data_IF_252976471951
#
_entry.id   IF_252976471951
#
_cell.length_a   1.000
_cell.length_b   1.000
_cell.length_c   1.000
_cell.angle_alpha   90.00
_cell.angle_beta   90.00
_cell.angle_gamma   90.00
#
_symmetry.space_group_name_H-M   'P 1'
#
loop_
_entity.id
_entity.type
_entity.pdbx_description
1 polymer ?
#
# COMPACT_ATOMS: atom_id res chain seq x y z
N UNK A 1 16.29 -23.70 15.92
CA UNK A 1 16.79 -22.03 16.33
C UNK A 1 15.96 -21.44 15.38
N UNK A 2 16.12 -21.30 14.08
CA UNK A 2 14.70 -20.94 13.38
C UNK A 2 13.53 -20.83 13.54
N UNK A 3 13.20 -22.07 13.40
CA UNK A 3 11.69 -22.61 13.73
C UNK A 3 10.89 -22.21 14.94
N UNK A 4 11.47 -21.89 16.02
CA UNK A 4 11.21 -21.18 17.32
C UNK A 4 11.21 -19.28 17.01
N UNK A 5 12.00 -19.29 16.21
CA UNK A 5 11.88 -17.05 15.80
C UNK A 5 10.71 -17.05 15.43
N UNK A 6 10.68 -18.35 14.21
CA UNK A 6 9.24 -18.38 13.63
C UNK A 6 8.00 -18.38 14.23
N UNK A 7 8.33 -18.80 15.43
CA UNK A 7 6.15 -19.34 16.50
C UNK A 7 6.52 -18.47 17.11
N UNK A 8 7.30 -17.81 17.76
CA UNK A 8 7.27 -16.25 18.33
C UNK A 8 7.06 -15.03 17.79
N UNK A 9 7.23 -15.00 16.44
CA UNK A 9 6.64 -13.65 15.52
C UNK A 9 5.32 -14.02 14.92
N UNK A 10 4.92 -14.87 14.99
CA UNK A 10 3.58 -15.03 14.22
C UNK A 10 2.60 -14.25 14.70
N UNK A 11 2.01 -14.19 16.12
CA UNK A 11 1.09 -13.58 16.68
C UNK A 11 1.71 -11.96 16.57
N UNK A 12 2.89 -11.37 16.79
CA UNK A 12 3.10 -10.40 17.20
C UNK A 12 3.24 -9.65 15.93
N UNK A 13 3.37 -9.87 14.70
CA UNK A 13 3.38 -9.71 13.37
C UNK A 13 2.40 -8.64 13.53
N UNK A 14 0.97 -9.18 13.57
CA UNK A 14 -0.22 -8.18 13.66
C UNK A 14 -1.44 -7.70 14.65
N UNK A 15 -0.24 -7.28 15.50
CA UNK A 15 -0.75 -6.50 16.53
C UNK A 15 -1.20 -5.22 15.72
N UNK A 16 -1.97 -4.57 16.47
CA UNK A 16 -2.80 -3.58 16.69
C UNK A 16 -2.03 -2.29 17.54
N UNK A 17 -1.30 -1.49 16.58
CA UNK A 17 -0.65 -0.10 17.54
C UNK A 17 -1.66 0.42 18.81
N UNK A 18 -1.31 1.02 19.29
CA UNK A 18 -1.98 1.86 20.17
C UNK A 18 -3.13 2.53 19.88
N UNK A 19 -2.73 3.23 19.15
CA UNK A 19 -3.78 4.20 17.95
C UNK A 19 -4.68 3.72 17.50
N UNK A 20 -4.37 2.69 16.88
CA UNK A 20 -5.38 1.44 16.41
C UNK A 20 -6.14 0.84 16.91
N UNK A 21 -5.53 0.30 17.91
CA UNK A 21 -6.77 -0.27 19.13
C UNK A 21 -7.26 0.90 19.56
N UNK A 22 -7.18 2.07 19.68
CA UNK A 22 -8.34 3.66 19.88
C UNK A 22 -9.07 2.68 18.85
N UNK A 23 -8.66 2.92 17.39
CA UNK A 23 -9.49 3.04 16.41
C UNK A 23 -10.28 1.61 15.82
N UNK A 24 -9.72 0.57 16.69
CA UNK A 24 -10.80 -0.93 16.12
C UNK A 24 -11.90 -0.13 17.35
N UNK A 25 -11.64 -0.25 18.92
CA UNK A 25 -12.81 0.32 19.51
C UNK A 25 -13.60 1.11 19.52
N UNK A 26 -13.01 1.83 18.62
CA UNK A 26 -14.12 3.17 17.98
C UNK A 26 -15.22 2.74 16.90
N UNK A 27 -14.79 1.45 16.26
CA UNK A 27 -15.17 1.27 14.97
C UNK A 27 -16.27 0.14 15.87
N UNK A 28 -15.61 -0.89 16.84
CA UNK A 28 -16.14 -1.85 17.43
C UNK A 28 -17.86 -1.36 18.12
N UNK A 29 -17.62 -0.05 19.25
CA UNK A 29 -19.03 0.66 19.68
C UNK A 29 -19.88 1.41 18.80
N UNK A 30 -19.10 1.90 17.60
CA UNK A 30 -20.41 2.41 16.45
C UNK A 30 -21.03 1.17 15.56
N UNK A 31 -20.40 0.20 15.70
CA UNK A 31 -20.87 -0.89 14.35
C UNK A 31 -21.79 -1.64 15.56
N UNK A 32 -21.69 -1.96 17.49
CA UNK A 32 -22.58 -2.38 17.79
C UNK A 32 -24.27 -1.31 18.03
N UNK A 33 -23.68 -0.11 18.05
CA UNK A 33 -24.77 0.81 18.23
C UNK A 33 -25.93 0.94 17.18
N UNK A 34 -25.82 0.14 15.72
CA UNK A 34 -27.05 0.03 15.65
C UNK A 34 -27.39 -1.40 14.98
N UNK A 35 -26.65 -1.87 16.03
CA UNK A 35 -27.35 -3.72 15.70
C UNK A 35 -28.85 -3.17 15.84
N UNK A 36 -29.49 -3.91 14.80
CA UNK A 36 -31.66 -3.15 15.06
C UNK A 36 -32.11 -2.22 13.99
N UNK A 37 -31.12 -1.35 13.52
CA UNK A 37 -31.35 -0.14 12.82
C UNK A 37 -31.37 -0.02 11.15
N UNK A 38 -32.26 -1.13 10.95
CA UNK A 38 -32.32 -1.56 9.79
C UNK A 38 -31.37 -1.52 8.42
N UNK A 39 -31.39 -2.76 7.53
CA UNK A 39 -30.38 -3.21 6.64
C UNK A 39 -28.95 -1.69 6.39
N UNK A 40 -29.97 -0.85 5.49
CA UNK A 40 -29.38 -0.05 4.95
C UNK A 40 -28.41 0.64 5.51
N UNK A 41 -29.06 1.70 6.53
CA UNK A 41 -28.31 2.09 7.60
C UNK A 41 -26.85 0.81 8.37
N UNK A 42 -27.04 0.17 8.18
CA UNK A 42 -25.76 -0.86 8.72
C UNK A 42 -24.63 -1.03 7.54
N UNK A 43 -25.31 -0.76 6.82
CA UNK A 43 -24.35 -0.84 5.38
C UNK A 43 -23.64 0.44 4.95
N UNK A 44 -24.38 1.74 5.39
CA UNK A 44 -23.76 2.76 5.52
C UNK A 44 -22.64 3.27 6.19
N UNK A 45 -22.78 2.81 7.55
CA UNK A 45 -21.73 3.08 9.18
C UNK A 45 -20.67 1.84 8.80
N UNK A 46 -21.03 0.51 8.33
CA UNK A 46 -20.01 -0.32 7.89
C UNK A 46 -19.04 0.52 6.89
N UNK A 47 -19.49 0.94 6.05
CA UNK A 47 -18.93 1.89 4.49
C UNK A 47 -17.97 2.88 5.33
N UNK A 48 -18.55 3.77 6.26
CA UNK A 48 -18.26 4.71 6.56
C UNK A 48 -17.06 4.67 8.01
N UNK A 49 -17.03 3.41 8.55
CA UNK A 49 -16.06 2.92 9.42
C UNK A 49 -14.82 2.43 8.34
N UNK A 50 -15.22 1.59 7.19
CA UNK A 50 -14.32 1.34 6.65
C UNK A 50 -13.45 2.33 5.81
N UNK A 51 -13.88 3.18 5.46
CA UNK A 51 -13.70 4.31 4.77
C UNK A 51 -12.52 5.45 5.75
N UNK A 52 -13.15 5.40 7.71
CA UNK A 52 -12.03 6.07 8.15
C UNK A 52 -10.68 4.96 8.55
N UNK A 53 -11.25 3.90 8.62
CA UNK A 53 -9.99 3.29 8.66
C UNK A 53 -9.15 3.24 7.30
N UNK A 54 -9.63 2.93 6.28
CA UNK A 54 -8.51 3.18 5.02
C UNK A 54 -7.93 4.77 5.15
N UNK A 55 -8.54 5.82 5.32
CA UNK A 55 -7.90 7.39 5.59
C UNK A 55 -6.47 7.22 6.32
N UNK A 56 -6.74 6.07 7.62
CA UNK A 56 -6.27 6.27 8.37
C UNK A 56 -4.70 5.50 8.18
N UNK A 57 -5.32 4.08 7.16
CA UNK A 57 -3.99 3.68 6.67
C UNK A 57 -3.19 4.30 5.48
N UNK A 58 -3.64 5.21 4.97
CA UNK A 58 -3.05 6.38 4.19
C UNK A 58 -2.23 7.39 4.58
N UNK A 59 -2.41 7.55 5.92
CA UNK A 59 -2.09 8.86 6.58
C UNK A 59 -0.36 9.28 6.23
N UNK A 60 0.52 8.14 5.91
CA UNK A 60 1.89 8.90 5.34
C UNK A 60 2.09 9.36 4.37
N UNK A 61 0.98 8.41 3.46
CA UNK A 61 1.03 9.15 1.94
C UNK A 61 0.01 10.74 2.31
N UNK A 62 -0.88 10.48 2.83
CA UNK A 62 -1.65 12.19 3.28
C UNK A 62 -0.84 13.24 3.91
N UNK A 63 0.31 12.87 4.50
CA UNK A 63 1.05 13.55 5.30
C UNK A 63 2.14 14.02 3.83
N UNK A 64 2.87 13.58 3.01
CA UNK A 64 3.37 13.74 2.38
C UNK A 64 2.94 14.34 1.20
N UNK A 65 1.48 14.20 0.74
CA UNK A 65 0.74 14.83 -0.06
C UNK A 65 0.16 16.38 0.34
N UNK A 66 0.47 16.45 2.29
CA UNK A 66 -0.39 17.51 2.43
C UNK A 66 1.49 18.49 2.62
N UNK A 67 2.44 18.11 2.61
CA UNK A 67 3.60 18.40 2.38
C UNK A 67 4.30 19.24 1.14
N UNK A 68 3.98 18.35 -0.47
CA UNK A 68 3.85 18.96 -1.36
C UNK A 68 3.32 20.09 -1.41
N UNK A 69 1.84 20.12 -1.43
CA UNK A 69 0.99 20.92 -1.23
C UNK A 69 1.59 22.22 -0.67
N UNK A 70 1.86 22.19 0.74
CA UNK A 70 1.78 23.07 1.69
C UNK A 70 3.23 23.95 0.98
N UNK A 71 3.79 23.20 0.68
CA UNK A 71 5.28 23.59 -0.08
C UNK A 71 4.79 24.40 -1.18
N UNK A 72 3.95 23.71 -2.06
CA UNK A 72 3.74 24.25 -3.45
C UNK A 72 3.23 25.89 -3.01
N UNK A 73 2.00 26.18 -1.97
CA UNK A 73 1.44 27.32 -2.08
C UNK A 73 2.00 27.86 -1.23
N UNK A 74 2.94 27.81 0.11
CA UNK A 74 3.37 28.48 0.64
C UNK A 74 4.88 28.52 1.16
N UNK A 75 5.68 28.30 -0.13
CA UNK A 75 7.24 28.09 0.16
C UNK A 75 7.41 29.79 -0.69
N UNK A 76 8.48 30.28 0.65
CA UNK A 76 8.97 31.34 0.31
C UNK A 76 10.32 31.32 -1.08
N UNK A 77 10.01 32.24 -1.92
CA UNK A 77 11.00 32.46 -2.82
C UNK A 77 11.90 33.34 -2.40
N UNK A 78 13.28 32.53 -2.56
CA UNK A 78 14.25 33.01 -1.78
C UNK A 78 15.06 32.74 -0.85
N UNK A 79 14.07 31.59 -0.35
CA UNK A 79 14.60 30.76 0.86
C UNK A 79 15.79 30.17 0.87
N UNK A 80 16.48 30.63 1.89
CA UNK A 80 17.46 29.46 2.14
C UNK A 80 18.49 28.17 1.66
N UNK A 81 17.22 27.05 1.72
CA UNK A 81 16.60 25.97 1.34
C UNK A 81 15.85 25.87 0.26
N UNK A 82 16.77 25.05 -0.20
CA UNK A 82 15.70 25.00 -1.61
C UNK A 82 14.78 24.46 -1.20
N UNK A 83 13.38 24.18 -2.19
CA UNK A 83 11.90 23.55 -1.76
C UNK A 83 12.46 22.29 -1.92
N UNK A 84 12.86 21.30 -3.01
CA UNK A 84 13.01 20.09 -2.82
C UNK A 84 14.17 19.50 -1.54
N UNK A 85 14.89 19.80 -1.19
CA UNK A 85 15.90 19.66 0.38
C UNK A 85 14.82 19.91 1.41
N UNK A 86 13.76 21.05 1.61
CA UNK A 86 12.61 21.07 2.35
C UNK A 86 11.80 20.16 2.53
N UNK A 87 11.72 19.36 1.23
CA UNK A 87 10.59 18.08 0.95
C UNK A 87 11.34 17.23 1.77
N UNK A 88 12.58 16.83 1.12
CA UNK A 88 13.52 15.53 2.05
C UNK A 88 13.20 16.15 3.22
N UNK A 89 13.68 17.10 4.27
CA UNK A 89 13.80 17.00 5.75
C UNK A 89 12.65 16.91 6.16
N UNK A 90 11.22 17.30 5.65
CA UNK A 90 10.27 17.28 5.72
C UNK A 90 9.76 15.45 5.44
N UNK A 91 10.24 15.15 4.87
CA UNK A 91 9.55 13.51 4.72
C UNK A 91 10.53 12.77 5.49
N UNK A 92 11.51 13.21 5.94
CA UNK A 92 12.45 12.38 7.38
C UNK A 92 11.67 12.77 7.99
N UNK A 93 11.43 14.04 8.57
CA UNK A 93 10.79 14.83 9.90
C UNK A 93 9.02 13.73 10.37
N UNK A 94 8.54 13.65 9.10
CA UNK A 94 7.40 13.07 9.34
C UNK A 94 7.56 11.46 9.40
N UNK A 95 8.56 10.57 8.86
CA UNK A 95 9.06 9.07 9.26
C UNK A 95 9.64 9.32 10.44
N UNK A 96 10.62 10.22 11.08
CA UNK A 96 10.69 9.77 12.07
C UNK A 96 9.48 9.86 13.22
N UNK A 97 9.04 11.10 12.99
CA UNK A 97 7.46 11.66 13.68
C UNK A 97 6.55 9.75 13.68
N UNK A 98 6.44 9.12 12.62
CA UNK A 98 5.77 7.88 13.13
C UNK A 98 6.37 7.05 13.59
N UNK A 99 7.70 6.89 13.69
CA UNK A 99 8.26 6.07 14.32
C UNK A 99 8.52 6.35 16.46
N UNK A 100 8.64 7.78 16.36
CA UNK A 100 8.29 8.27 17.67
C UNK A 100 6.99 8.28 18.44
N UNK A 101 6.31 8.19 17.35
CA UNK A 101 4.72 8.06 18.05
C UNK A 101 4.54 6.33 17.76
N UNK A 102 5.32 5.60 17.71
CA UNK A 102 5.14 4.24 17.30
C UNK A 102 3.46 3.92 16.29
N UNK A 103 3.45 4.59 15.68
CA UNK A 103 2.46 4.34 14.41
C UNK A 103 3.05 3.33 13.23
N UNK A 104 4.40 3.38 13.84
CA UNK A 104 5.30 2.30 12.71
C UNK A 104 5.97 1.64 12.90
N UNK A 105 6.36 0.32 13.74
CA UNK A 105 6.80 -0.94 14.00
C UNK A 105 8.15 -0.80 12.98
N UNK A 106 9.43 -1.57 13.91
CA UNK A 106 10.63 -1.66 13.53
C UNK A 106 10.50 -2.61 12.08
N UNK A 107 9.60 -3.41 12.43
CA UNK A 107 9.36 -4.67 11.20
C UNK A 107 8.78 -3.50 9.70
N UNK A 108 7.74 -3.08 10.17
CA UNK A 108 7.14 -1.51 9.00
C UNK A 108 8.75 -1.07 8.42
N UNK A 109 9.40 -0.79 8.73
CA UNK A 109 10.27 0.00 8.32
C UNK A 109 11.48 -0.39 7.77
N UNK A 110 11.21 -2.18 7.32
CA UNK A 110 12.31 -2.73 6.60
C UNK A 110 11.02 -2.64 5.32
N UNK A 111 9.91 -2.73 5.15
CA UNK A 111 9.11 -2.76 4.37
C UNK A 111 9.41 -1.72 3.51
N UNK A 112 9.24 -0.43 4.13
CA UNK A 112 9.11 1.20 4.10
C UNK A 112 11.04 1.61 2.97
N UNK A 113 11.46 1.31 3.71
CA UNK A 113 13.12 0.47 3.30
C UNK A 113 13.03 0.42 2.15
N UNK A 114 12.78 -0.92 1.51
CA UNK A 114 12.77 -1.66 0.66
C UNK A 114 11.33 -1.30 -0.53
N UNK A 115 10.79 -0.60 -0.38
CA UNK A 115 9.93 0.43 -1.04
C UNK A 115 10.55 1.88 -1.63
N UNK A 116 11.65 2.34 -0.63
CA UNK A 116 12.45 3.66 -0.96
C UNK A 116 13.45 3.21 -2.18
N UNK A 117 14.05 2.15 -1.40
CA UNK A 117 14.79 1.65 -2.29
C UNK A 117 14.55 0.94 -3.88
N UNK A 118 13.79 0.46 -3.99
CA UNK A 118 13.17 0.06 -5.12
C UNK A 118 13.01 1.26 -6.09
N UNK A 119 11.53 1.79 -5.46
CA UNK A 119 11.40 3.23 -5.93
C UNK A 119 12.29 4.29 -6.40
N UNK A 120 13.17 4.37 -5.75
CA UNK A 120 14.72 5.47 -5.63
C UNK A 120 15.27 4.76 -7.20
N UNK A 121 15.57 3.59 -7.62
CA UNK A 121 15.98 2.74 -8.23
C UNK A 121 15.36 3.09 -10.34
N UNK A 122 14.05 3.13 -9.51
CA UNK A 122 13.05 3.32 -10.93
C UNK A 122 13.22 4.61 -11.18
N UNK A 123 13.09 5.57 -10.01
CA UNK A 123 12.98 7.17 -10.54
C UNK A 123 14.59 7.47 -11.42
N UNK A 124 15.64 6.88 -10.74
CA UNK A 124 16.57 6.86 -11.14
C UNK A 124 16.90 6.94 -13.07
N UNK A 125 15.96 5.52 -13.12
CA UNK A 125 16.16 4.78 -14.17
C UNK A 125 15.17 5.38 -15.27
N UNK A 126 14.09 5.53 -15.02
CA UNK A 126 12.80 6.85 -15.74
C UNK A 126 13.45 7.93 -15.31
N UNK A 127 14.37 9.04 -14.76
CA UNK A 127 14.25 9.80 -15.24
C UNK A 127 15.79 9.96 -16.07
N UNK A 128 16.57 9.30 -15.62
CA UNK A 128 17.94 9.02 -16.98
C UNK A 128 17.08 8.62 -18.46
N UNK A 129 15.87 7.97 -18.55
CA UNK A 129 15.24 7.62 -20.16
C UNK A 129 14.38 8.82 -20.44
N UNK A 130 13.91 9.98 -19.95
CA UNK A 130 13.27 11.16 -19.97
C UNK A 130 11.67 10.68 -19.95
N UNK A 131 11.24 9.60 -19.08
CA UNK A 131 10.28 9.53 -18.77
C UNK A 131 9.22 10.23 -17.88
N UNK A 132 10.05 11.56 -17.53
CA UNK A 132 9.41 12.47 -16.20
C UNK A 132 10.92 13.13 -15.86
N UNK A 133 10.90 13.90 -15.47
CA UNK A 133 11.68 14.83 -15.00
C UNK A 133 11.29 15.81 -13.48
N UNK A 134 12.53 16.18 -12.76
CA UNK A 134 12.29 17.21 -11.35
C UNK A 134 12.49 18.52 -12.20
N UNK A 135 11.59 19.71 -11.46
CA UNK A 135 12.40 21.12 -11.37
C UNK A 135 13.12 21.61 -10.58
N UNK A 136 14.05 22.63 -10.86
CA UNK A 136 14.70 22.92 -9.22
C UNK A 136 16.02 22.03 -9.51
N UNK A 137 16.64 22.42 -8.00
CA UNK A 137 18.46 21.82 -8.09
C UNK A 137 18.28 21.77 -6.19
N UNK A 138 18.84 20.81 -5.53
CA UNK A 138 19.12 21.15 -4.30
C UNK A 138 20.85 20.06 -3.55
N UNK A 139 20.46 19.92 -2.29
CA UNK A 139 21.50 19.18 -1.85
C UNK A 139 21.50 17.47 -2.06
N UNK A 140 20.50 17.47 -1.91
CA UNK A 140 19.61 15.66 -1.41
C UNK A 140 18.88 15.44 -2.87
N UNK A 141 19.95 15.39 -4.13
CA UNK A 141 20.03 14.96 -5.25
C UNK A 141 20.94 13.69 -5.55
N UNK A 142 20.36 12.80 -6.58
CA UNK A 142 21.35 11.81 -7.14
C UNK A 142 20.71 11.59 -8.46
N UNK A 143 21.35 12.00 -9.26
CA UNK A 143 21.85 11.88 -10.64
C UNK A 143 19.88 12.55 -11.44
N UNK A 144 20.20 13.91 -10.66
CA UNK A 144 18.90 14.28 -10.95
C UNK A 144 17.42 13.86 -10.48
N UNK A 145 17.50 12.96 -9.06
CA UNK A 145 16.54 12.96 -8.66
C UNK A 145 16.62 13.19 -7.28
N UNK A 146 15.51 13.95 -7.34
CA UNK A 146 15.44 14.06 -5.91
C UNK A 146 14.95 13.45 -4.60
N UNK A 147 15.63 13.18 -3.74
CA UNK A 147 15.84 12.04 -2.49
C UNK A 147 14.34 11.84 -1.95
N UNK A 148 13.25 12.59 -1.81
CA UNK A 148 12.27 12.76 -1.18
C UNK A 148 11.03 11.84 -2.09
N UNK A 149 11.62 11.43 -3.24
CA UNK A 149 11.08 10.67 -4.21
C UNK A 149 10.29 9.17 -3.85
N UNK A 150 11.37 9.14 -3.26
CA UNK A 150 11.40 7.37 -2.25
C UNK A 150 10.70 7.09 -1.33
N UNK A 151 10.11 8.68 -0.30
CA UNK A 151 9.44 8.04 0.47
C UNK A 151 8.24 8.61 0.14
N UNK A 152 7.50 8.60 -1.48
CA UNK A 152 6.23 8.71 -1.88
C UNK A 152 6.24 7.30 -2.13
N UNK A 153 6.98 6.39 -2.35
CA UNK A 153 7.14 4.64 -3.08
C UNK A 153 6.86 4.12 -1.36
N UNK A 154 7.58 4.82 -0.28
CA UNK A 154 7.59 4.48 0.67
C UNK A 154 6.15 4.17 1.96
N UNK A 155 5.64 5.60 1.10
CA UNK A 155 4.06 5.52 1.81
C UNK A 155 3.12 4.43 1.02
N UNK A 156 3.23 3.80 0.35
CA UNK A 156 2.52 2.58 -0.35
C UNK A 156 3.06 1.51 0.41
N UNK A 157 4.18 1.47 0.97
CA UNK A 157 4.82 0.15 1.72
C UNK A 157 3.88 0.30 2.93
N UNK A 158 4.22 1.80 3.56
CA UNK A 158 3.48 1.91 4.58
C UNK A 158 1.52 1.44 4.99
N UNK A 159 1.16 2.00 4.06
CA UNK A 159 -0.14 1.59 3.81
C UNK A 159 -0.71 0.21 3.70
N UNK A 160 0.16 -0.44 2.66
CA UNK A 160 -0.36 -1.30 2.56
C UNK A 160 -0.25 -2.95 3.92
N UNK A 161 1.24 -2.30 4.55
CA UNK A 161 1.29 -3.13 5.83
C UNK A 161 -0.05 -2.66 7.01
N UNK A 162 -0.05 -1.59 6.90
CA UNK A 162 -1.36 -0.81 7.95
C UNK A 162 -2.42 -1.72 7.45
N UNK A 163 -2.77 -2.07 6.17
CA UNK A 163 -4.35 -2.66 5.38
C UNK A 163 -4.17 -4.18 6.40
N UNK A 164 -2.97 -4.33 5.70
CA UNK A 164 -3.15 -6.15 6.61
C UNK A 164 -3.36 -6.04 8.16
N UNK A 165 -3.03 -5.06 8.79
CA UNK A 165 -3.07 -5.23 10.29
C UNK A 165 -4.55 -4.52 10.27
N UNK A 166 -4.90 -3.65 9.49
CA UNK A 166 -6.47 -3.22 10.67
C UNK A 166 -7.37 -3.91 9.91
N UNK A 167 -7.63 -4.99 9.02
CA UNK A 167 -8.72 -5.23 8.09
C UNK A 167 -8.76 -6.86 8.57
N UNK A 168 -7.47 -7.46 9.36
CA UNK A 168 -7.20 -8.89 9.10
C UNK A 168 -7.23 -9.62 8.07
N UNK A 169 -6.74 -9.38 7.11
CA UNK A 169 -6.78 -9.93 5.48
C UNK A 169 -6.57 -11.53 5.69
N UNK A 170 -7.35 -12.16 5.14
CA UNK A 170 -7.38 -13.46 4.58
C UNK A 170 -7.41 -13.73 3.35
N UNK A 171 -6.81 -14.48 2.80
CA UNK A 171 -7.04 -14.81 1.26
C UNK A 171 -7.15 -16.42 1.24
N UNK A 172 -8.42 -16.86 0.07
CA UNK A 172 -8.88 -18.00 -0.35
C UNK A 172 -7.98 -17.63 -2.04
N UNK A 173 -7.94 -19.04 -2.33
CA UNK A 173 -6.70 -19.15 -3.59
C UNK A 173 -5.80 -18.12 -3.79
N UNK A 174 -4.76 -17.85 -3.15
CA UNK A 174 -3.55 -16.96 -3.66
C UNK A 174 -2.44 -17.58 -4.16
N UNK A 175 -2.12 -16.97 -5.29
CA UNK A 175 -1.34 -16.98 -6.20
C UNK A 175 -0.03 -17.76 -5.76
N UNK A 176 0.46 -19.02 -6.15
CA UNK A 176 1.89 -19.62 -5.78
C UNK A 176 2.84 -18.22 -5.61
N UNK A 177 3.71 -18.23 -4.22
CA UNK A 177 4.81 -16.55 -4.52
C UNK A 177 5.47 -16.74 -5.31
N UNK A 178 5.98 -17.78 -5.92
CA UNK A 178 6.98 -17.94 -7.08
C UNK A 178 6.44 -17.29 -8.37
N UNK A 179 5.32 -18.05 -8.80
CA UNK A 179 4.48 -17.23 -10.01
C UNK A 179 4.42 -15.64 -9.60
N UNK A 180 3.84 -14.99 -8.85
CA UNK A 180 3.55 -13.67 -8.40
C UNK A 180 5.21 -12.78 -8.47
N UNK A 181 6.04 -13.71 -8.10
CA UNK A 181 7.23 -13.20 -7.71
C UNK A 181 8.02 -12.68 -9.12
N UNK A 182 7.68 -14.05 -9.84
CA UNK A 182 8.08 -14.09 -11.75
C UNK A 182 7.52 -13.12 -12.97
N UNK A 183 6.13 -12.89 -12.20
CA UNK A 183 4.86 -12.09 -12.86
C UNK A 183 5.67 -10.48 -12.31
N UNK A 184 5.93 -10.56 -11.28
CA UNK A 184 6.58 -9.02 -10.67
C UNK A 184 7.91 -8.76 -11.30
N UNK A 185 8.86 -9.60 -11.68
CA UNK A 185 9.98 -9.51 -12.12
C UNK A 185 9.85 -8.77 -14.25
N UNK A 186 8.59 -9.92 -14.65
CA UNK A 186 8.19 -9.49 -15.79
C UNK A 186 7.80 -7.97 -15.95
N UNK A 187 7.10 -7.68 -14.82
CA UNK A 187 6.33 -6.26 -14.84
C UNK A 187 7.44 -5.31 -14.97
N UNK A 188 8.86 -5.76 -13.80
CA UNK A 188 9.56 -4.55 -13.64
C UNK A 188 10.69 -4.54 -15.06
N UNK A 189 10.69 -5.91 -15.94
CA UNK A 189 11.48 -5.94 -17.06
C UNK A 189 11.27 -5.24 -18.01
N UNK A 190 9.45 -5.35 -18.52
CA UNK A 190 8.81 -4.25 -19.05
C UNK A 190 9.21 -3.20 -18.92
N UNK A 191 8.67 -2.72 -17.73
CA UNK A 191 8.82 -1.42 -17.06
C UNK A 191 10.23 -0.63 -17.40
N UNK A 192 11.33 -1.24 -17.78
CA UNK A 192 12.14 -0.76 -17.93
C UNK A 192 12.55 -0.88 -19.54
N UNK A 193 12.52 -1.72 -19.75
CA UNK A 193 12.97 -2.54 -21.28
C UNK A 193 11.91 -1.48 -22.05
N UNK A 194 10.67 -1.14 -22.26
CA UNK A 194 9.74 -1.02 -22.73
C UNK A 194 10.41 0.14 -23.82
N UNK A 195 11.46 0.98 -23.75
CA UNK A 195 11.61 2.18 -23.97
C UNK A 195 12.33 1.93 -25.04
N UNK A 196 13.57 0.32 -25.42
CA UNK A 196 14.13 -0.32 -26.35
C UNK A 196 13.40 -1.33 -26.82
N UNK A 197 12.30 -2.10 -26.78
CA UNK A 197 12.01 -3.35 -26.95
C UNK A 197 10.69 -3.45 -27.15
N UNK A 198 9.15 -3.84 -27.68
CA UNK A 198 8.20 -3.53 -27.56
C UNK A 198 7.52 -3.95 -26.25
N UNK A 199 6.44 -2.70 -25.90
CA UNK A 199 5.65 -2.51 -24.81
C UNK A 199 5.16 -3.88 -24.75
N UNK A 200 5.15 -4.48 -23.68
CA UNK A 200 4.16 -5.84 -23.36
C UNK A 200 3.14 -5.10 -22.31
N UNK A 201 2.78 -4.35 -22.21
CA UNK A 201 1.75 -3.98 -20.96
C UNK A 201 0.47 -4.36 -21.39
N UNK A 202 0.00 -4.76 -22.20
CA UNK A 202 -1.41 -5.35 -21.98
C UNK A 202 -1.26 -7.06 -22.05
N UNK A 203 0.11 -7.39 -22.09
CA UNK A 203 0.33 -9.04 -22.04
C UNK A 203 0.08 -8.87 -20.49
N UNK A 204 0.95 -8.30 -19.84
CA UNK A 204 1.44 -8.59 -18.63
C UNK A 204 -0.06 -8.09 -18.09
N UNK A 205 -0.79 -7.24 -18.11
CA UNK A 205 -2.16 -7.16 -17.82
C UNK A 205 -2.99 -8.62 -17.65
N UNK A 206 -3.06 -8.63 -18.98
CA UNK A 206 -3.67 -10.15 -19.04
C UNK A 206 -2.79 -11.76 -17.94
N UNK A 207 -1.85 -11.26 -17.85
CA UNK A 207 -1.35 -12.33 -17.22
C UNK A 207 -1.13 -12.08 -15.76
N UNK A 208 -1.60 -10.40 -15.00
CA UNK A 208 -1.62 -10.33 -13.68
C UNK A 208 -3.45 -10.93 -13.76
N UNK A 209 -4.35 -10.37 -14.49
CA UNK A 209 -5.65 -10.90 -14.39
C UNK A 209 -5.84 -12.10 -14.31
N UNK A 210 -5.32 -12.89 -14.96
CA UNK A 210 -5.36 -14.56 -15.04
C UNK A 210 -4.66 -15.23 -13.86
N UNK A 211 -3.76 -14.84 -13.47
CA UNK A 211 -2.94 -15.49 -12.00
C UNK A 211 -3.98 -15.12 -10.93
N UNK A 212 -4.57 -13.80 -10.97
CA UNK A 212 -5.18 -13.29 -9.42
C UNK A 212 -7.00 -13.49 -9.57
N UNK A 213 -7.56 -13.93 -11.07
CA UNK A 213 -9.13 -13.83 -10.81
C UNK A 213 -9.44 -14.99 -10.21
N UNK A 214 -8.87 -15.52 -9.66
CA UNK A 214 -9.42 -16.87 -8.08
C UNK A 214 -9.39 -16.36 -7.01
N UNK A 215 -8.22 -15.26 -6.85
CA UNK A 215 -7.92 -14.99 -5.45
C UNK A 215 -9.10 -13.92 -4.74
N UNK A 216 -9.74 -14.39 -3.56
CA UNK A 216 -10.84 -13.61 -3.12
C UNK A 216 -9.99 -13.14 -1.61
N UNK A 217 -9.85 -11.72 -1.54
CA UNK A 217 -9.80 -10.87 0.02
C UNK A 217 -10.83 -11.11 0.62
N UNK A 218 -10.30 -12.11 1.91
CA UNK A 218 -11.11 -11.54 3.36
C UNK A 218 -11.10 -10.66 3.97
N UNK A 219 -12.33 -9.41 4.46
CA UNK A 219 -11.74 -8.58 5.78
C UNK A 219 -12.58 -8.75 6.23
N UNK A 220 -12.54 -7.69 7.51
CA UNK A 220 -13.56 -7.20 8.31
C UNK A 220 -13.00 -5.82 9.18
N UNK A 221 -13.81 -5.51 9.11
CA UNK A 221 -13.90 -3.65 9.97
C UNK A 221 -13.51 -3.93 11.41
N UNK A 222 -14.27 -4.80 12.36
CA UNK A 222 -13.78 -5.92 13.66
C UNK A 222 -13.89 -7.30 13.60
N UNK A 223 -13.06 -7.60 14.77
CA UNK A 223 -13.11 -8.59 14.96
C UNK A 223 -14.37 -9.62 15.20
N UNK A 224 -15.56 -9.00 15.86
CA UNK A 224 -16.96 -9.43 15.72
C UNK A 224 -17.70 -9.23 14.77
N UNK A 225 -17.24 -8.76 13.89
CA UNK A 225 -17.68 -8.61 12.50
C UNK A 225 -17.86 -9.15 11.19
N UNK A 226 -18.77 -10.14 10.54
CA UNK A 226 -18.93 -10.84 9.48
C UNK A 226 -17.60 -10.37 8.55
N UNK A 227 -16.54 -11.21 7.95
CA UNK A 227 -16.05 -11.67 7.27
C UNK A 227 -16.89 -11.16 5.71
N UNK A 228 -16.44 -9.86 5.43
CA UNK A 228 -16.66 -9.51 3.45
C UNK A 228 -15.14 -9.93 2.53
N UNK A 229 -16.11 -10.22 1.98
CA UNK A 229 -15.56 -10.34 0.86
C UNK A 229 -15.36 -9.74 -0.71
N UNK A 230 -13.94 -9.69 -1.54
CA UNK A 230 -13.55 -8.65 -2.35
C UNK A 230 -12.40 -9.58 -2.96
N UNK A 231 -12.82 -9.14 -4.93
CA UNK A 231 -11.82 -10.01 -5.49
C UNK A 231 -10.59 -9.16 -5.31
N UNK A 232 -9.39 -9.71 -5.14
CA UNK A 232 -8.00 -8.99 -5.39
C UNK A 232 -8.10 -7.99 -6.22
N UNK A 233 -8.63 -8.16 -7.54
CA UNK A 233 -8.28 -7.18 -8.50
C UNK A 233 -9.23 -5.95 -8.82
N UNK A 234 -10.13 -6.12 -7.60
CA UNK A 234 -11.07 -5.00 -7.15
C UNK A 234 -10.17 -4.03 -6.44
N UNK A 235 -9.28 -4.82 -5.22
CA UNK A 235 -8.74 -4.23 -4.59
C UNK A 235 -7.53 -3.25 -5.35
N UNK A 236 -6.67 -4.11 -6.15
CA UNK A 236 -5.91 -3.66 -7.49
C UNK A 236 -6.45 -2.81 -8.00
N UNK A 237 -7.55 -2.33 -8.72
CA UNK A 237 -7.69 -1.28 -9.41
C UNK A 237 -8.21 -0.10 -8.30
N UNK A 238 -9.08 -0.37 -7.35
CA UNK A 238 -9.29 0.65 -6.05
C UNK A 238 -7.90 1.74 -5.47
N UNK A 239 -6.46 0.47 -5.04
CA UNK A 239 -5.61 1.20 -4.87
C UNK A 239 -4.89 1.84 -5.97
N UNK A 240 -4.78 1.35 -7.23
CA UNK A 240 -4.35 2.09 -8.69
C UNK A 240 -4.66 3.36 -8.84
N UNK A 241 -6.52 3.38 -8.77
CA UNK A 241 -7.31 4.56 -8.64
C UNK A 241 -6.59 5.55 -7.99
N UNK A 242 -6.41 5.41 -6.21
CA UNK A 242 -6.33 6.62 -5.53
C UNK A 242 -4.75 6.45 -5.59
N UNK A 243 -3.75 6.13 -6.36
CA UNK A 243 -2.64 6.24 -6.42
C UNK A 243 -2.49 6.91 -7.31
N UNK A 244 -3.13 7.20 -8.69
CA UNK A 244 -3.54 7.91 -10.04
C UNK A 244 -3.93 9.42 -9.10
N UNK A 245 -5.23 9.73 -8.59
CA UNK A 245 -5.98 10.93 -7.82
C UNK A 245 -4.24 10.94 -7.35
N UNK A 246 -3.12 10.68 -5.77
CA UNK A 246 -2.51 11.21 -5.45
C UNK A 246 -1.54 11.41 -6.56
N UNK A 247 -1.05 11.50 -7.35
CA UNK A 247 -0.02 11.49 -9.13
C UNK A 247 -0.84 12.84 -8.81
N UNK A 248 -2.05 13.18 -9.55
CA UNK A 248 -2.54 14.44 -10.04
C UNK A 248 -2.00 15.38 -9.03
N UNK A 249 -2.41 15.31 -8.04
CA UNK A 249 -1.81 16.00 -6.75
C UNK A 249 -0.74 16.22 -6.84
N UNK A 250 -0.06 15.58 -6.80
CA UNK A 250 1.73 15.72 -7.01
C UNK A 250 2.22 16.33 -7.95
N UNK A 251 1.69 16.36 -9.08
CA UNK A 251 2.03 16.81 -10.29
C UNK A 251 1.35 17.85 -10.04
N UNK A 252 0.11 18.25 -9.81
CA UNK A 252 -0.11 19.68 -9.53
C UNK A 252 0.71 20.64 -8.77
N UNK A 253 1.49 19.57 -7.98
CA UNK A 253 2.18 20.32 -7.18
C UNK A 253 4.09 20.59 -7.44
N UNK A 254 3.94 20.10 -8.44
CA UNK A 254 4.93 20.95 -9.14
C UNK A 254 6.40 19.81 -8.73
N UNK A 255 5.91 18.18 -8.06
CA UNK A 255 6.35 16.90 -7.55
C UNK A 255 7.73 16.84 -8.62
N UNK A 256 7.19 16.46 -9.70
CA UNK A 256 7.12 16.00 -10.71
C UNK A 256 6.87 16.65 -12.39
N UNK A 257 7.63 16.30 -13.29
CA UNK A 257 6.84 17.01 -14.80
C UNK A 257 6.72 16.03 -15.93
N UNK A 258 5.57 15.47 -16.52
CA UNK A 258 5.72 15.01 -17.18
C UNK A 258 5.83 15.66 -18.63
N UNK A 259 6.34 14.86 -19.99
CA UNK A 259 6.25 15.29 -20.93
C UNK A 259 5.08 16.32 -21.97
N UNK A 260 3.85 15.84 -21.14
CA UNK A 260 2.87 16.43 -21.52
C UNK A 260 2.48 17.20 -20.82
N UNK A 261 3.13 17.93 -19.55
CA UNK A 261 2.45 18.94 -18.59
C UNK A 261 3.82 19.74 -18.91
N UNK A 262 4.73 20.30 -19.66
CA UNK A 262 5.83 20.62 -19.48
C UNK A 262 5.37 22.18 -20.40
N UNK A 263 3.99 22.53 -21.14
CA UNK A 263 3.75 23.71 -21.07
C UNK A 263 2.53 24.04 -20.11
N UNK A 264 2.35 23.33 -19.27
CA UNK A 264 1.16 23.58 -17.72
C UNK A 264 0.96 22.50 -17.12
N UNK A 265 -0.08 22.51 -16.24
CA UNK A 265 -0.63 21.05 -15.86
C UNK A 265 -1.83 20.41 -16.67
N UNK A 266 -1.46 19.57 -16.74
CA UNK A 266 -2.26 18.81 -17.56
C UNK A 266 -3.07 17.67 -16.23
N UNK A 267 -4.06 16.74 -16.65
CA UNK A 267 -4.35 15.81 -16.09
C UNK A 267 -3.47 14.37 -16.62
N UNK A 268 -3.25 13.95 -15.61
CA UNK A 268 -2.04 12.84 -15.99
C UNK A 268 -3.17 11.77 -16.64
N UNK A 269 -2.49 11.05 -17.67
CA UNK A 269 -3.69 10.30 -18.60
C UNK A 269 -3.96 9.19 -18.04
N UNK A 270 -4.50 8.75 -18.38
CA UNK A 270 -5.90 7.64 -17.78
C UNK A 270 -4.60 6.48 -18.22
N UNK A 271 -3.69 6.35 -19.29
CA UNK A 271 -2.96 5.35 -19.35
C UNK A 271 -2.12 4.85 -18.07
N UNK A 272 -2.17 5.50 -17.32
CA UNK A 272 -1.20 5.11 -16.27
C UNK A 272 -1.72 4.41 -14.70
N UNK A 273 -3.17 4.43 -14.98
CA UNK A 273 -4.14 3.68 -14.33
C UNK A 273 -3.71 2.45 -14.60
N UNK A 274 -3.36 1.80 -15.84
CA UNK A 274 -3.34 0.54 -16.20
C UNK A 274 -1.31 0.38 -15.38
N UNK A 275 -0.85 1.26 -15.48
CA UNK A 275 0.88 1.05 -15.07
C UNK A 275 0.81 1.06 -13.56
N UNK A 276 0.10 1.83 -13.05
CA UNK A 276 -0.30 1.59 -11.28
C UNK A 276 -0.80 0.40 -10.75
N UNK A 277 -1.78 -0.46 -11.83
CA UNK A 277 -2.38 -1.77 -11.76
C UNK A 277 -1.51 -2.69 -11.86
N UNK A 278 -0.64 -2.42 -12.48
CA UNK A 278 0.52 -3.45 -12.64
C UNK A 278 1.21 -3.51 -11.58
N UNK A 279 1.67 -2.28 -11.40
CA UNK A 279 2.29 -2.21 -10.19
C UNK A 279 2.54 -2.75 -8.76
N UNK A 280 0.99 -2.50 -8.39
CA UNK A 280 -0.12 -3.28 -7.76
C UNK A 280 0.62 -4.84 -7.35
N UNK A 281 0.55 -5.57 -7.93
CA UNK A 281 1.10 -6.89 -8.32
C UNK A 281 2.81 -7.15 -7.76
N UNK A 282 3.34 -5.74 -8.00
CA UNK A 282 4.93 -5.57 -7.17
C UNK A 282 4.79 -5.26 -6.07
N UNK A 283 3.72 -4.63 -5.72
CA UNK A 283 3.89 -3.83 -4.30
C UNK A 283 3.02 -4.95 -3.69
N UNK A 284 2.50 -6.25 -3.69
CA UNK A 284 1.89 -6.69 -2.97
C UNK A 284 2.92 -8.19 -2.98
N UNK A 285 3.76 -8.20 -3.75
CA UNK A 285 5.32 -9.24 -3.74
C UNK A 285 6.02 -8.25 -2.85
N UNK A 286 6.50 -7.02 -2.44
CA UNK A 286 7.29 -6.97 -1.83
C UNK A 286 7.25 -7.06 -0.57
N UNK A 287 5.78 -7.01 0.21
CA UNK A 287 5.23 -6.66 1.07
C UNK A 287 5.01 -7.82 1.75
N UNK A 288 4.78 -9.67 0.49
CA UNK A 288 4.67 -10.62 1.06
C UNK A 288 6.14 -11.32 1.49
N UNK A 289 7.03 -10.84 1.06
CA UNK A 289 8.13 -11.10 1.53
C UNK A 289 8.48 -10.76 2.84
N UNK A 290 8.06 -9.71 3.40
CA UNK A 290 8.35 -9.43 4.80
C UNK A 290 7.05 -10.10 5.71
N UNK A 291 5.90 -9.97 5.09
CA UNK A 291 4.52 -10.45 5.74
C UNK A 291 3.80 -11.59 4.51
N UNK A 292 3.91 -12.59 5.29
CA UNK A 292 2.97 -13.98 4.38
C UNK A 292 1.71 -13.68 4.53
N UNK A 293 1.19 -13.46 3.19
CA UNK A 293 -0.23 -14.05 3.08
C UNK A 293 -0.98 -15.34 4.04
N UNK A 294 -2.25 -14.69 5.01
CA UNK A 294 -2.84 -15.78 6.03
C UNK A 294 -3.56 -16.61 4.96
N UNK A 295 -4.09 -17.56 4.99
CA UNK A 295 -4.94 -18.66 4.27
C UNK A 295 -6.30 -18.48 4.91
N UNK A 296 -7.71 -18.09 4.61
CA UNK A 296 -9.23 -18.09 5.52
C UNK A 296 -8.54 -19.56 5.99
N UNK A 297 -8.89 -20.21 7.38
CA UNK A 297 -8.91 -21.68 8.25
C UNK A 297 -10.19 -22.03 7.20
N UNK A 298 -10.25 -23.06 7.10
CA UNK A 298 -11.92 -23.97 7.03
C UNK A 298 -12.21 -23.55 8.70
N UNK A 299 -13.71 -23.25 9.00
CA UNK A 299 -14.38 -23.84 10.03
C UNK A 299 -13.74 -24.84 10.35
N UNK A 300 -13.03 -24.63 11.95
CA UNK A 300 -12.82 -26.33 12.95
C UNK A 300 -14.31 -26.91 12.86
N UNK A 301 -14.13 -28.18 11.89
CA UNK A 301 -15.38 -28.86 11.66
C UNK A 301 -15.20 -29.06 13.60
N UNK A 302 -15.97 -28.87 14.18
CA UNK A 302 -16.88 -29.62 15.69
C UNK A 302 -16.31 -30.77 15.91
N UNK A 303 -15.54 -30.80 16.25
CA UNK A 303 -15.19 -32.47 16.47
C UNK A 303 -16.25 -32.36 17.69
N UNK A 304 -16.98 -33.41 17.12
CA UNK A 304 -18.80 -34.19 17.58
C UNK A 304 -17.72 -34.17 19.34
N UNK A 305 -18.63 -34.63 20.64
CA UNK A 305 -18.32 -35.02 21.78
C UNK A 305 -18.04 -36.36 21.70
N UNK A 306 -16.55 -36.85 21.73
CA UNK A 306 -16.22 -38.28 21.44
C UNK A 306 -16.92 -39.37 22.18
N UNK A 307 -17.56 -40.13 21.04
CA UNK A 307 -17.90 -41.62 21.60
C UNK A 307 -17.20 -41.99 22.43
N UNK A 308 -18.08 -42.39 23.91
CA UNK A 308 -17.14 -42.80 24.91
C UNK A 308 -16.80 -44.25 24.66
N UNK A 309 -15.51 -44.56 24.56
CA UNK A 309 -14.75 -45.93 24.47
C UNK A 309 -15.78 -47.36 24.77
N UNK A 310 -16.00 -48.09 24.06
CA UNK A 310 -16.49 -49.57 24.18
C UNK A 310 -15.28 -49.95 25.41
N UNK A 311 -16.58 -50.13 26.54
CA UNK A 311 -16.00 -51.18 27.78
C UNK A 311 -15.57 -52.39 27.53
N UNK A 312 -14.32 -52.96 27.48
CA UNK A 312 -14.20 -54.49 26.94
C UNK A 312 -14.78 -55.26 28.06
N UNK A 313 -15.31 -56.54 27.88
CA UNK A 313 -15.56 -57.36 28.98
C UNK A 313 -14.82 -58.45 28.46
#
# INVERSE_FOLDING_TARGET
MIRTIERMTSGQQWALTSVEQRLDTWAHRRLESLSGRGRVRGYLLEFAVFTVKQAWACIFGALMLALLLGTHLWYPEGAALSRSDALVVGAVAIQVLMLLTKLESGRELWVIVLFHLVGTAMELFKTAVGSWHYGGDGLFWIAGVPLYTGFMYAAVGSYMVRVFRLFDLRFDHYPPRWATALLAVAIYANFFGHHYVVDLRWVLLVLVVALNIRCVMHFRNHRSQPWRRMPILASFLGVAFFIWVAENIATFAGAWIYPNQAEGWELVPLSKLVAWFLLMNISVVLVTFVYRPRPMKAPESSEGPGDPAPLSR
#
